data_IF_657169470047
#
_entry.id   IF_657169470047
#
_cell.length_a   1.000
_cell.length_b   1.000
_cell.length_c   1.000
_cell.angle_alpha   90.00
_cell.angle_beta   90.00
_cell.angle_gamma   90.00
#
_symmetry.space_group_name_H-M   'P 1'
#
loop_
_entity.id
_entity.type
_entity.pdbx_description
1 polymer ?
2 polymer ?
3 water ?
#
loop_
_entity_poly.entity_id
_entity_poly.type
_entity_poly.pdbx_seq_one_letter_code
_entity_poly.pdbx_strand_id
2 'polyribonucleotide' 'GGGGUUUUCCUUUUCCCC' ?
#
# COMPACT_ATOMS: atom_id res chain seq x y z
N UNK A 36 17.98 0.44 21.36
CA UNK A 36 16.84 1.08 21.99
C UNK A 36 17.33 1.42 23.37
N UNK A 37 16.95 0.64 24.36
CA UNK A 37 17.46 0.96 25.67
C UNK A 37 18.86 0.49 25.78
N UNK A 38 19.13 -0.54 25.03
CA UNK A 38 20.40 -1.08 24.95
C UNK A 38 21.31 -0.02 24.35
N UNK A 39 20.75 0.91 23.59
CA UNK A 39 21.54 1.96 22.97
C UNK A 39 21.92 3.01 23.97
N UNK A 40 20.98 3.30 24.84
CA UNK A 40 21.22 4.24 25.87
C UNK A 40 22.29 3.71 26.81
N UNK A 41 22.29 2.43 27.06
CA UNK A 41 23.22 1.78 27.97
C UNK A 41 24.62 1.80 27.42
N UNK A 42 24.69 1.62 26.13
CA UNK A 42 25.95 1.64 25.38
C UNK A 42 26.59 3.01 25.44
N UNK A 43 25.76 4.02 25.19
CA UNK A 43 26.10 5.41 25.25
C UNK A 43 26.60 5.87 26.66
N UNK A 44 26.07 5.25 27.72
CA UNK A 44 26.44 5.60 29.09
C UNK A 44 27.74 4.92 29.57
N UNK A 45 28.28 4.01 28.73
CA UNK A 45 29.61 3.45 28.92
C UNK A 45 30.69 4.29 28.24
N UNK A 46 30.32 5.43 27.66
CA UNK A 46 31.26 6.32 26.97
C UNK A 46 31.65 5.90 25.55
N UNK A 47 31.00 4.85 25.04
CA UNK A 47 31.19 4.33 23.70
C UNK A 47 30.45 5.23 22.69
N UNK A 48 31.18 5.75 21.71
CA UNK A 48 30.67 6.67 20.71
C UNK A 48 30.38 5.87 19.46
N UNK A 49 29.08 5.60 19.21
CA UNK A 49 28.68 4.69 18.15
C UNK A 49 28.71 5.29 16.76
N UNK A 50 29.11 4.48 15.78
CA UNK A 50 29.08 4.82 14.34
C UNK A 50 27.74 5.39 13.90
N UNK A 51 27.78 6.20 12.84
CA UNK A 51 26.61 6.77 12.22
C UNK A 51 25.73 5.62 11.75
N UNK A 52 26.34 4.53 11.29
CA UNK A 52 25.61 3.38 10.75
C UNK A 52 24.74 2.80 11.86
N UNK A 53 25.21 2.92 13.10
CA UNK A 53 24.42 2.50 14.28
C UNK A 53 23.19 3.38 14.49
N UNK A 54 23.39 4.70 14.50
CA UNK A 54 22.29 5.67 14.49
C UNK A 54 21.25 5.47 13.36
N UNK A 55 21.72 5.18 12.15
CA UNK A 55 20.86 5.04 10.96
C UNK A 55 19.91 3.88 11.10
N UNK A 56 20.47 2.70 11.38
CA UNK A 56 19.70 1.48 11.69
C UNK A 56 18.56 1.77 12.69
N UNK A 57 18.89 2.51 13.75
CA UNK A 57 17.91 2.89 14.76
C UNK A 57 16.82 3.79 14.23
N UNK A 58 17.21 4.86 13.53
CA UNK A 58 16.23 5.76 12.86
C UNK A 58 15.35 4.98 11.87
N UNK A 59 15.97 4.05 11.15
CA UNK A 59 15.22 3.16 10.26
C UNK A 59 14.16 2.35 11.03
N UNK A 60 14.57 1.68 12.11
CA UNK A 60 13.63 0.87 12.93
C UNK A 60 12.45 1.71 13.38
N UNK A 61 12.72 2.90 13.93
CA UNK A 61 11.67 3.80 14.37
C UNK A 61 10.66 4.16 13.28
N UNK A 62 11.18 4.46 12.08
CA UNK A 62 10.36 4.82 10.92
C UNK A 62 9.38 3.68 10.54
N UNK A 63 9.91 2.48 10.36
CA UNK A 63 9.14 1.28 10.05
C UNK A 63 8.16 0.80 11.14
N UNK A 64 8.27 1.36 12.36
CA UNK A 64 7.36 1.07 13.47
C UNK A 64 6.17 2.02 13.49
N UNK A 65 6.31 3.15 12.82
CA UNK A 65 5.30 4.18 12.85
C UNK A 65 5.74 5.31 13.75
N UNK A 66 6.80 5.06 14.51
CA UNK A 66 7.36 6.04 15.43
C UNK A 66 8.27 7.03 14.70
N UNK A 67 7.67 7.83 13.85
CA UNK A 67 8.42 8.76 13.00
C UNK A 67 8.98 9.96 13.75
N UNK A 68 8.19 10.46 14.71
CA UNK A 68 8.54 11.64 15.54
C UNK A 68 9.74 11.32 16.42
N UNK A 69 9.80 10.10 16.92
CA UNK A 69 10.96 9.63 17.63
C UNK A 69 12.16 9.55 16.72
N UNK A 70 11.94 9.29 15.42
CA UNK A 70 13.04 9.14 14.45
C UNK A 70 13.68 10.49 14.16
N UNK A 71 12.84 11.48 13.95
CA UNK A 71 13.25 12.85 13.78
C UNK A 71 13.93 13.41 15.02
N UNK A 72 13.52 12.93 16.19
CA UNK A 72 14.10 13.39 17.45
C UNK A 72 15.53 12.91 17.59
N UNK A 73 15.72 11.60 17.37
CA UNK A 73 17.05 11.00 17.28
C UNK A 73 17.92 11.65 16.17
N UNK A 74 17.31 12.01 15.05
CA UNK A 74 17.99 12.81 14.01
C UNK A 74 18.55 14.12 14.60
N UNK A 75 17.69 14.88 15.26
CA UNK A 75 18.05 16.14 15.91
C UNK A 75 19.09 16.00 17.01
N UNK A 76 19.04 14.88 17.71
CA UNK A 76 19.98 14.55 18.76
C UNK A 76 21.37 14.14 18.24
N UNK A 77 21.43 13.40 17.13
CA UNK A 77 22.77 13.12 16.59
C UNK A 77 23.46 14.41 16.16
N UNK A 78 22.68 15.33 15.64
CA UNK A 78 23.21 16.61 15.18
C UNK A 78 23.70 17.47 16.35
N UNK A 79 22.93 17.51 17.43
CA UNK A 79 23.31 18.17 18.64
C UNK A 79 24.58 17.59 19.27
N UNK A 80 24.80 16.29 19.08
CA UNK A 80 26.01 15.62 19.59
C UNK A 80 27.23 15.76 18.67
N UNK A 81 27.04 16.47 17.57
CA UNK A 81 28.06 16.66 16.58
C UNK A 81 28.32 15.45 15.72
N UNK A 82 27.36 14.54 15.66
CA UNK A 82 27.49 13.34 14.84
C UNK A 82 26.81 13.66 13.52
N UNK A 83 27.57 13.74 12.45
CA UNK A 83 26.98 14.14 11.16
C UNK A 83 26.17 13.06 10.45
N UNK A 84 24.87 13.34 10.24
CA UNK A 84 23.99 12.52 9.42
C UNK A 84 24.54 12.40 8.00
N UNK A 85 24.52 11.22 7.41
CA UNK A 85 25.14 11.05 6.12
C UNK A 85 24.04 10.86 5.09
N UNK A 86 24.37 10.46 3.89
CA UNK A 86 23.37 10.29 2.82
C UNK A 86 22.36 9.19 3.22
N UNK A 87 22.82 8.13 3.87
CA UNK A 87 21.89 7.08 4.30
C UNK A 87 20.94 7.66 5.33
N UNK A 88 21.44 8.51 6.23
CA UNK A 88 20.57 9.08 7.27
C UNK A 88 19.42 9.80 6.60
N UNK A 89 19.73 10.66 5.63
CA UNK A 89 18.71 11.37 4.87
C UNK A 89 17.75 10.47 4.10
N UNK A 90 18.30 9.48 3.36
CA UNK A 90 17.51 8.53 2.58
C UNK A 90 16.50 7.79 3.46
N UNK A 91 16.95 7.32 4.59
CA UNK A 91 16.05 6.72 5.57
C UNK A 91 14.87 7.59 5.99
N UNK A 92 15.13 8.86 6.33
CA UNK A 92 14.06 9.78 6.75
C UNK A 92 13.18 10.19 5.59
N UNK A 93 13.77 10.33 4.40
CA UNK A 93 12.94 10.74 3.26
C UNK A 93 11.88 9.62 3.00
N UNK A 94 12.34 8.37 2.97
CA UNK A 94 11.40 7.20 2.82
C UNK A 94 10.28 7.14 3.91
N UNK A 95 10.64 7.26 5.18
CA UNK A 95 9.68 7.16 6.26
C UNK A 95 8.64 8.26 6.25
N UNK A 96 9.06 9.47 5.90
CA UNK A 96 8.14 10.60 5.67
C UNK A 96 7.21 10.38 4.48
N UNK A 97 7.77 9.93 3.36
CA UNK A 97 6.97 9.49 2.20
C UNK A 97 5.95 8.39 2.61
N UNK A 98 6.41 7.36 3.32
CA UNK A 98 5.49 6.28 3.73
C UNK A 98 4.40 6.76 4.73
N UNK A 99 4.78 7.74 5.57
CA UNK A 99 3.84 8.42 6.48
C UNK A 99 2.93 9.44 5.78
N UNK A 100 3.01 9.57 4.46
CA UNK A 100 2.18 10.53 3.73
C UNK A 100 2.68 11.97 3.75
N UNK A 101 3.94 12.17 4.11
CA UNK A 101 4.51 13.52 4.31
C UNK A 101 5.54 13.81 3.22
N UNK A 102 5.08 13.83 1.98
CA UNK A 102 5.96 14.01 0.85
C UNK A 102 6.59 15.42 0.80
N UNK A 103 5.85 16.42 1.25
CA UNK A 103 6.34 17.79 1.39
C UNK A 103 7.50 17.86 2.36
N UNK A 104 7.34 17.30 3.55
CA UNK A 104 8.46 17.29 4.46
C UNK A 104 9.69 16.54 3.88
N UNK A 105 9.47 15.47 3.12
CA UNK A 105 10.59 14.65 2.64
C UNK A 105 11.32 15.46 1.61
N UNK A 106 10.52 16.23 0.89
CA UNK A 106 10.99 17.14 -0.11
C UNK A 106 11.87 18.23 0.49
N UNK A 107 11.47 18.72 1.66
CA UNK A 107 12.25 19.73 2.33
C UNK A 107 13.55 19.14 2.81
N UNK A 108 13.48 17.91 3.31
CA UNK A 108 14.67 17.17 3.74
C UNK A 108 15.66 16.94 2.56
N UNK A 109 15.16 16.56 1.40
CA UNK A 109 15.97 16.49 0.18
C UNK A 109 16.69 17.81 -0.13
N UNK A 110 16.00 18.95 -0.01
CA UNK A 110 16.55 20.29 -0.27
C UNK A 110 17.61 20.59 0.75
N UNK A 111 17.34 20.20 1.98
CA UNK A 111 18.31 20.36 3.01
C UNK A 111 19.63 19.57 2.82
N UNK A 112 19.58 18.31 2.35
CA UNK A 112 20.84 17.61 2.13
C UNK A 112 21.66 18.24 1.03
N UNK A 113 20.99 18.64 -0.03
CA UNK A 113 21.63 19.33 -1.15
C UNK A 113 22.28 20.63 -0.66
N UNK A 114 21.58 21.46 0.14
CA UNK A 114 22.20 22.67 0.69
C UNK A 114 23.44 22.36 1.51
N UNK A 115 23.38 21.33 2.36
CA UNK A 115 24.54 20.88 3.13
C UNK A 115 25.75 20.29 2.36
N UNK A 116 25.59 20.00 1.07
CA UNK A 116 26.64 19.37 0.28
C UNK A 116 26.61 17.87 0.39
N UNK A 117 25.54 17.33 0.97
CA UNK A 117 25.36 15.87 1.05
C UNK A 117 24.61 15.45 -0.22
N UNK A 118 25.35 14.86 -1.18
CA UNK A 118 24.81 14.53 -2.52
C UNK A 118 23.74 13.42 -2.56
N UNK A 119 22.54 13.75 -3.01
CA UNK A 119 21.58 12.71 -3.31
C UNK A 119 22.25 11.62 -4.19
N UNK A 120 21.96 10.37 -3.87
CA UNK A 120 22.52 9.28 -4.61
C UNK A 120 21.39 8.52 -5.27
N UNK A 121 21.70 7.40 -5.91
CA UNK A 121 20.71 6.66 -6.67
C UNK A 121 19.52 6.28 -5.77
N UNK A 122 19.79 5.98 -4.52
CA UNK A 122 18.74 5.55 -3.60
C UNK A 122 17.86 6.77 -3.25
N UNK A 123 18.46 7.96 -3.10
CA UNK A 123 17.70 9.15 -2.84
C UNK A 123 16.69 9.38 -3.97
N UNK A 124 17.16 9.37 -5.21
CA UNK A 124 16.27 9.50 -6.35
C UNK A 124 15.21 8.40 -6.44
N UNK A 125 15.61 7.13 -6.35
CA UNK A 125 14.63 5.98 -6.35
C UNK A 125 13.54 6.16 -5.31
N UNK A 126 13.94 6.56 -4.12
CA UNK A 126 13.01 6.75 -3.01
C UNK A 126 12.01 7.86 -3.25
N UNK A 127 12.46 8.97 -3.85
CA UNK A 127 11.56 10.09 -4.08
C UNK A 127 10.68 9.80 -5.27
N UNK A 128 11.26 9.15 -6.27
CA UNK A 128 10.49 8.72 -7.43
C UNK A 128 9.36 7.81 -6.97
N UNK A 129 9.63 6.90 -6.05
CA UNK A 129 8.56 5.99 -5.55
C UNK A 129 7.46 6.74 -4.81
N UNK A 130 7.88 7.67 -3.96
CA UNK A 130 6.95 8.51 -3.18
C UNK A 130 6.07 9.33 -4.12
N UNK A 131 6.64 9.80 -5.21
CA UNK A 131 5.90 10.66 -6.13
C UNK A 131 4.89 9.86 -6.92
N UNK A 132 5.29 8.68 -7.40
CA UNK A 132 4.33 7.77 -8.01
C UNK A 132 3.17 7.46 -7.04
N UNK A 133 3.45 6.98 -5.82
CA UNK A 133 2.40 6.55 -4.87
C UNK A 133 1.42 7.69 -4.54
N UNK A 134 1.90 8.93 -4.71
CA UNK A 134 1.16 10.14 -4.39
C UNK A 134 0.34 10.72 -5.56
N UNK A 135 0.42 10.12 -6.74
CA UNK A 135 -0.30 10.59 -7.93
C UNK A 135 0.46 11.58 -8.80
N UNK A 136 1.75 11.67 -8.54
CA UNK A 136 2.60 12.69 -9.13
C UNK A 136 3.58 12.07 -10.06
N UNK A 137 3.06 11.23 -10.95
CA UNK A 137 3.90 10.54 -11.93
C UNK A 137 4.77 11.51 -12.73
N UNK A 138 4.20 12.67 -13.06
CA UNK A 138 4.91 13.66 -13.90
C UNK A 138 6.14 14.14 -13.18
N UNK A 139 6.01 14.42 -11.89
CA UNK A 139 7.21 14.83 -11.18
C UNK A 139 8.23 13.76 -10.92
N UNK A 140 7.77 12.50 -10.97
CA UNK A 140 8.65 11.39 -10.75
C UNK A 140 9.52 11.25 -11.96
N UNK A 141 8.97 11.57 -13.12
CA UNK A 141 9.66 11.34 -14.34
C UNK A 141 10.64 12.48 -14.59
N UNK A 142 10.40 13.59 -13.92
CA UNK A 142 11.29 14.75 -13.92
C UNK A 142 12.51 14.46 -13.08
N UNK A 143 12.31 13.82 -11.94
CA UNK A 143 13.43 13.33 -11.12
C UNK A 143 14.25 12.27 -11.84
N UNK A 144 13.60 11.43 -12.62
CA UNK A 144 14.29 10.44 -13.46
C UNK A 144 15.23 11.10 -14.48
N UNK A 145 14.82 12.25 -15.06
CA UNK A 145 15.71 13.03 -15.91
C UNK A 145 16.79 13.77 -15.10
N UNK A 146 16.44 14.30 -13.95
CA UNK A 146 17.39 14.98 -13.09
C UNK A 146 18.56 14.12 -12.62
N UNK A 147 18.29 12.89 -12.19
CA UNK A 147 19.38 12.01 -11.76
C UNK A 147 20.39 11.73 -12.87
N UNK A 148 19.94 11.48 -14.09
CA UNK A 148 20.85 11.29 -15.24
C UNK A 148 21.76 12.51 -15.46
N UNK A 149 21.25 13.69 -15.16
CA UNK A 149 21.95 14.99 -15.37
C UNK A 149 23.02 15.20 -14.32
N UNK A 150 22.85 14.52 -13.20
CA UNK A 150 23.92 14.49 -12.17
C UNK A 150 24.94 13.36 -12.31
N UNK A 151 24.89 12.59 -13.40
CA UNK A 151 25.87 11.50 -13.61
C UNK A 151 25.43 10.23 -12.88
N UNK A 152 24.22 10.22 -12.34
CA UNK A 152 23.72 9.00 -11.71
C UNK A 152 23.09 8.08 -12.75
N UNK A 153 23.41 6.79 -12.71
CA UNK A 153 22.77 5.79 -13.57
C UNK A 153 21.52 5.22 -12.93
N UNK A 154 20.37 5.33 -13.61
CA UNK A 154 19.18 4.60 -13.20
C UNK A 154 19.53 3.12 -13.10
N UNK A 155 19.00 2.43 -12.09
CA UNK A 155 19.35 1.00 -11.94
C UNK A 155 18.06 0.19 -11.96
N UNK A 156 18.14 -1.11 -11.67
CA UNK A 156 16.96 -2.02 -11.71
C UNK A 156 15.80 -1.47 -10.82
N UNK A 157 16.11 -0.95 -9.62
CA UNK A 157 15.06 -0.41 -8.71
C UNK A 157 14.45 0.84 -9.35
N UNK A 158 15.26 1.69 -10.01
CA UNK A 158 14.76 2.87 -10.71
C UNK A 158 13.73 2.47 -11.76
N UNK A 159 14.13 1.52 -12.60
CA UNK A 159 13.22 0.97 -13.58
C UNK A 159 12.02 0.26 -13.03
N UNK A 160 12.20 -0.70 -12.09
CA UNK A 160 11.06 -1.35 -11.41
C UNK A 160 10.06 -0.35 -10.86
N UNK A 161 10.51 0.66 -10.16
CA UNK A 161 9.61 1.72 -9.60
C UNK A 161 8.83 2.52 -10.66
N UNK A 162 9.45 2.81 -11.79
CA UNK A 162 8.76 3.60 -12.82
C UNK A 162 7.83 2.69 -13.59
N UNK A 163 8.29 1.46 -13.89
CA UNK A 163 7.42 0.43 -14.51
C UNK A 163 6.13 0.20 -13.67
N UNK A 164 6.28 0.08 -12.35
CA UNK A 164 5.13 -0.02 -11.43
C UNK A 164 4.29 1.22 -11.47
N UNK A 165 4.94 2.41 -11.42
CA UNK A 165 4.19 3.69 -11.37
C UNK A 165 3.41 3.96 -12.68
N UNK A 166 4.00 3.60 -13.82
CA UNK A 166 3.37 3.67 -15.13
C UNK A 166 2.18 2.69 -15.27
N UNK A 167 2.37 1.41 -14.93
CA UNK A 167 1.29 0.40 -14.93
C UNK A 167 0.06 0.82 -14.11
N UNK A 168 0.32 1.29 -12.89
CA UNK A 168 -0.73 1.85 -12.03
C UNK A 168 -1.42 3.10 -12.56
N UNK A 169 -0.77 3.78 -13.50
CA UNK A 169 -1.34 4.99 -14.03
C UNK A 169 -2.11 4.74 -15.34
N UNK A 170 -2.26 3.49 -15.73
CA UNK A 170 -2.93 3.14 -16.98
C UNK A 170 -1.98 3.06 -18.16
N UNK A 171 -0.67 3.02 -17.90
CA UNK A 171 0.29 3.23 -18.94
C UNK A 171 1.15 2.05 -19.23
N UNK A 172 0.52 0.91 -19.39
CA UNK A 172 1.25 -0.30 -19.66
C UNK A 172 2.26 -0.12 -20.80
N UNK A 173 1.87 0.55 -21.88
CA UNK A 173 2.71 0.63 -23.10
C UNK A 173 4.05 1.30 -22.84
N UNK A 174 4.03 2.44 -22.15
CA UNK A 174 5.21 3.14 -21.66
C UNK A 174 6.01 2.27 -20.70
N UNK A 175 5.31 1.44 -19.91
CA UNK A 175 5.95 0.52 -18.95
C UNK A 175 6.74 -0.52 -19.69
N UNK A 176 6.08 -1.10 -20.69
CA UNK A 176 6.73 -2.05 -21.57
C UNK A 176 7.86 -1.44 -22.40
N UNK A 177 7.77 -0.15 -22.75
CA UNK A 177 8.89 0.55 -23.40
C UNK A 177 10.05 0.73 -22.40
N UNK A 178 9.74 1.02 -21.15
CA UNK A 178 10.77 1.12 -20.10
C UNK A 178 11.46 -0.21 -19.87
N UNK A 179 10.70 -1.29 -19.97
CA UNK A 179 11.19 -2.67 -19.94
C UNK A 179 12.21 -3.02 -21.03
N UNK A 180 11.92 -2.60 -22.26
CA UNK A 180 12.87 -2.68 -23.38
C UNK A 180 14.14 -1.86 -23.09
N UNK A 181 13.96 -0.62 -22.65
CA UNK A 181 15.03 0.35 -22.41
C UNK A 181 16.07 -0.14 -21.34
N UNK A 182 15.60 -0.78 -20.29
CA UNK A 182 16.49 -1.31 -19.27
C UNK A 182 17.38 -2.43 -19.83
N UNK A 183 16.83 -3.26 -20.72
CA UNK A 183 17.63 -4.28 -21.41
C UNK A 183 18.72 -3.58 -22.28
N UNK A 184 18.41 -2.41 -22.83
CA UNK A 184 19.39 -1.63 -23.61
C UNK A 184 20.52 -1.06 -22.73
N UNK A 185 20.20 -0.48 -21.58
CA UNK A 185 21.21 0.01 -20.62
C UNK A 185 22.04 -1.14 -20.00
N UNK A 186 21.69 -2.39 -20.26
CA UNK A 186 22.47 -3.46 -19.70
C UNK A 186 21.90 -3.96 -18.39
N UNK A 187 20.70 -3.48 -18.03
CA UNK A 187 20.15 -3.76 -16.69
C UNK A 187 19.25 -4.94 -16.79
N UNK A 188 19.55 -6.00 -16.06
CA UNK A 188 18.81 -7.26 -16.18
C UNK A 188 17.47 -7.30 -15.40
N UNK A 189 16.34 -7.39 -16.14
CA UNK A 189 15.05 -7.58 -15.48
C UNK A 189 15.14 -8.69 -14.44
N UNK A 190 14.76 -8.42 -13.19
CA UNK A 190 14.79 -9.45 -12.19
C UNK A 190 13.39 -9.99 -11.86
N UNK A 191 13.25 -10.67 -10.71
CA UNK A 191 11.96 -11.23 -10.22
C UNK A 191 10.90 -10.14 -9.94
N UNK A 192 11.30 -9.01 -9.34
CA UNK A 192 10.37 -7.84 -9.10
C UNK A 192 9.95 -7.22 -10.43
N UNK A 193 10.90 -7.13 -11.39
CA UNK A 193 10.58 -6.63 -12.78
C UNK A 193 9.53 -7.53 -13.45
N UNK A 194 9.77 -8.82 -13.49
CA UNK A 194 8.73 -9.73 -14.00
C UNK A 194 7.44 -9.67 -13.18
N UNK A 195 7.53 -9.71 -11.84
CA UNK A 195 6.29 -9.58 -10.98
C UNK A 195 5.56 -8.34 -11.24
N UNK A 196 6.24 -7.22 -11.26
CA UNK A 196 5.60 -5.94 -11.60
C UNK A 196 4.92 -5.88 -12.95
N UNK A 197 5.56 -6.46 -13.96
CA UNK A 197 4.97 -6.45 -15.31
C UNK A 197 3.76 -7.36 -15.44
N UNK A 198 3.84 -8.52 -14.81
CA UNK A 198 2.75 -9.49 -14.79
C UNK A 198 1.53 -8.92 -14.04
N UNK A 199 1.79 -8.19 -12.97
CA UNK A 199 0.72 -7.41 -12.32
C UNK A 199 0.14 -6.40 -13.24
N UNK A 200 0.97 -5.67 -14.00
CA UNK A 200 0.48 -4.68 -14.95
C UNK A 200 -0.37 -5.34 -16.07
N UNK A 201 0.10 -6.44 -16.64
CA UNK A 201 -0.65 -7.15 -17.67
C UNK A 201 -2.02 -7.73 -17.17
N UNK A 202 -2.04 -8.29 -15.95
CA UNK A 202 -3.24 -8.93 -15.40
C UNK A 202 -4.31 -7.87 -15.17
N UNK A 203 -3.93 -6.74 -14.61
CA UNK A 203 -4.85 -5.65 -14.42
C UNK A 203 -5.36 -5.12 -15.74
N UNK A 204 -4.63 -5.36 -16.83
CA UNK A 204 -5.01 -4.84 -18.14
C UNK A 204 -5.80 -5.86 -19.02
N UNK A 205 -6.06 -7.05 -18.50
CA UNK A 205 -6.81 -8.05 -19.25
C UNK A 205 -5.92 -9.02 -19.98
N UNK A 206 -4.61 -8.80 -19.85
CA UNK A 206 -3.61 -9.49 -20.64
C UNK A 206 -3.09 -10.73 -19.95
N UNK A 207 -4.06 -11.48 -19.45
CA UNK A 207 -3.85 -12.57 -18.55
C UNK A 207 -2.94 -13.62 -19.14
N UNK A 208 -3.24 -14.02 -20.38
CA UNK A 208 -2.46 -15.04 -21.10
C UNK A 208 -1.07 -14.53 -21.40
N UNK A 209 -0.98 -13.23 -21.68
CA UNK A 209 0.29 -12.54 -21.89
C UNK A 209 1.16 -12.56 -20.61
N UNK A 210 0.54 -12.25 -19.45
CA UNK A 210 1.22 -12.42 -18.14
C UNK A 210 1.76 -13.82 -17.97
N UNK A 211 0.95 -14.80 -18.37
CA UNK A 211 1.37 -16.21 -18.32
C UNK A 211 2.55 -16.55 -19.26
N UNK A 212 2.67 -15.91 -20.43
CA UNK A 212 3.94 -16.08 -21.24
C UNK A 212 5.14 -15.55 -20.49
N UNK A 213 4.99 -14.33 -19.95
CA UNK A 213 6.01 -13.72 -19.11
C UNK A 213 6.45 -14.62 -17.99
N UNK A 214 5.47 -15.22 -17.31
CA UNK A 214 5.71 -16.21 -16.27
C UNK A 214 6.58 -17.39 -16.78
N UNK A 215 6.32 -17.90 -17.98
CA UNK A 215 7.18 -18.95 -18.54
C UNK A 215 8.50 -18.36 -19.02
N UNK A 216 8.46 -17.17 -19.61
CA UNK A 216 9.69 -16.42 -19.97
C UNK A 216 10.70 -16.16 -18.81
N UNK A 217 10.23 -16.05 -17.57
CA UNK A 217 11.13 -15.78 -16.46
C UNK A 217 11.81 -17.06 -15.94
N UNK A 218 11.06 -18.17 -15.99
CA UNK A 218 11.56 -19.53 -15.75
C UNK A 218 12.59 -19.94 -16.83
N UNK A 219 12.32 -19.53 -18.06
CA UNK A 219 13.20 -19.81 -19.18
C UNK A 219 14.52 -19.04 -19.06
N UNK A 220 14.51 -18.03 -18.19
CA UNK A 220 15.67 -17.20 -17.89
C UNK A 220 16.30 -17.52 -16.55
N UNK A 221 15.71 -18.42 -15.78
CA UNK A 221 16.34 -18.79 -14.53
C UNK A 221 16.02 -17.86 -13.38
N UNK A 222 14.97 -17.07 -13.55
CA UNK A 222 14.39 -16.31 -12.47
C UNK A 222 13.29 -17.18 -11.86
N UNK A 223 13.48 -17.50 -10.60
CA UNK A 223 12.52 -18.33 -9.92
C UNK A 223 11.32 -17.51 -9.40
N UNK A 224 10.08 -17.92 -9.78
CA UNK A 224 8.83 -17.27 -9.30
C UNK A 224 8.77 -17.38 -7.81
N UNK A 225 8.26 -16.34 -7.15
CA UNK A 225 8.04 -16.39 -5.69
C UNK A 225 6.57 -16.55 -5.49
N UNK A 226 6.16 -16.61 -4.22
CA UNK A 226 4.76 -16.47 -3.80
C UNK A 226 4.06 -15.25 -4.45
N UNK A 227 4.79 -14.13 -4.62
CA UNK A 227 4.25 -12.86 -5.16
C UNK A 227 3.77 -13.07 -6.58
N UNK A 228 4.58 -13.83 -7.36
CA UNK A 228 4.30 -14.19 -8.76
C UNK A 228 3.00 -14.95 -8.84
N UNK A 229 2.89 -16.05 -8.11
CA UNK A 229 1.62 -16.78 -7.97
C UNK A 229 0.50 -15.95 -7.45
N UNK A 230 0.66 -15.26 -6.32
CA UNK A 230 -0.48 -14.40 -5.83
C UNK A 230 -1.02 -13.42 -6.88
N UNK A 231 -0.10 -12.75 -7.60
CA UNK A 231 -0.44 -11.81 -8.65
C UNK A 231 -1.33 -12.42 -9.71
N UNK A 232 -0.88 -13.56 -10.23
CA UNK A 232 -1.58 -14.37 -11.22
C UNK A 232 -2.93 -14.89 -10.72
N UNK A 233 -2.96 -15.35 -9.46
CA UNK A 233 -4.20 -15.83 -8.80
C UNK A 233 -5.23 -14.68 -8.74
N UNK A 234 -4.76 -13.48 -8.38
CA UNK A 234 -5.64 -12.30 -8.36
C UNK A 234 -6.21 -12.00 -9.75
N UNK A 235 -5.37 -12.09 -10.80
CA UNK A 235 -5.79 -11.70 -12.15
C UNK A 235 -6.83 -12.70 -12.66
N UNK A 236 -6.60 -13.98 -12.35
CA UNK A 236 -7.55 -15.05 -12.67
C UNK A 236 -8.91 -14.82 -12.00
N UNK A 237 -8.92 -14.52 -10.69
CA UNK A 237 -10.17 -14.13 -10.00
C UNK A 237 -10.95 -12.94 -10.61
N UNK A 238 -10.26 -11.82 -10.88
CA UNK A 238 -10.89 -10.63 -11.38
C UNK A 238 -11.50 -10.82 -12.78
N UNK A 239 -10.87 -11.68 -13.56
CA UNK A 239 -11.37 -12.07 -14.86
C UNK A 239 -12.45 -13.21 -14.78
N UNK A 240 -12.92 -13.57 -13.58
CA UNK A 240 -14.00 -14.56 -13.42
C UNK A 240 -13.56 -16.02 -13.56
N UNK A 241 -12.26 -16.28 -13.56
CA UNK A 241 -11.64 -17.62 -13.64
C UNK A 241 -11.21 -18.22 -12.30
N UNK A 242 -12.13 -18.23 -11.35
CA UNK A 242 -11.79 -18.65 -9.98
C UNK A 242 -11.33 -20.09 -9.97
N UNK A 243 -11.97 -20.90 -10.83
CA UNK A 243 -11.53 -22.28 -11.15
C UNK A 243 -10.02 -22.37 -11.34
N UNK A 244 -9.54 -21.68 -12.37
CA UNK A 244 -8.12 -21.64 -12.71
C UNK A 244 -7.27 -21.08 -11.55
N UNK A 245 -7.78 -20.04 -10.88
CA UNK A 245 -7.06 -19.39 -9.76
C UNK A 245 -6.78 -20.37 -8.64
N UNK A 246 -7.73 -21.29 -8.36
CA UNK A 246 -7.57 -22.35 -7.35
C UNK A 246 -6.68 -23.48 -7.83
N UNK A 247 -6.71 -23.72 -9.13
CA UNK A 247 -5.80 -24.71 -9.69
C UNK A 247 -4.33 -24.21 -9.57
N UNK A 248 -4.11 -22.91 -9.76
CA UNK A 248 -2.77 -22.37 -9.67
C UNK A 248 -2.31 -22.36 -8.20
N UNK A 249 -3.25 -22.12 -7.29
CA UNK A 249 -2.96 -22.23 -5.89
C UNK A 249 -2.47 -23.64 -5.48
N UNK A 250 -3.08 -24.68 -6.06
CA UNK A 250 -2.68 -26.09 -5.84
C UNK A 250 -1.29 -26.44 -6.39
N UNK A 251 -1.03 -26.08 -7.63
CA UNK A 251 0.29 -26.16 -8.28
C UNK A 251 1.44 -25.45 -7.52
N UNK A 252 1.12 -24.31 -6.92
CA UNK A 252 2.08 -23.48 -6.19
C UNK A 252 2.55 -24.22 -4.96
N UNK A 253 1.60 -24.77 -4.22
CA UNK A 253 1.89 -25.55 -3.03
C UNK A 253 2.69 -26.80 -3.45
N UNK A 254 2.36 -27.32 -4.65
CA UNK A 254 3.05 -28.48 -5.18
C UNK A 254 4.50 -28.20 -5.59
N UNK A 255 4.75 -27.04 -6.20
CA UNK A 255 6.10 -26.60 -6.60
C UNK A 255 6.96 -26.22 -5.40
N UNK A 256 6.46 -26.44 -4.19
CA UNK A 256 7.14 -26.09 -2.96
C UNK A 256 6.82 -24.75 -2.31
N UNK A 257 6.08 -23.90 -3.01
CA UNK A 257 5.84 -22.54 -2.52
C UNK A 257 4.75 -22.52 -1.45
N UNK A 258 5.14 -22.14 -0.24
CA UNK A 258 4.19 -21.92 0.84
C UNK A 258 3.36 -20.63 0.66
N UNK A 259 2.03 -20.76 0.59
CA UNK A 259 1.13 -19.58 0.56
C UNK A 259 1.45 -18.58 1.64
N UNK A 260 1.17 -17.30 1.40
CA UNK A 260 1.22 -16.31 2.47
C UNK A 260 -0.18 -15.86 2.80
N UNK A 261 -0.26 -14.89 3.71
CA UNK A 261 -1.50 -14.35 4.11
C UNK A 261 -2.18 -13.71 2.91
N UNK A 262 -1.40 -13.10 2.01
CA UNK A 262 -1.91 -12.47 0.75
C UNK A 262 -2.53 -13.48 -0.16
N UNK A 263 -1.91 -14.65 -0.24
CA UNK A 263 -2.49 -15.76 -1.02
C UNK A 263 -3.91 -16.02 -0.55
N UNK A 264 -4.08 -16.24 0.77
CA UNK A 264 -5.38 -16.44 1.36
C UNK A 264 -6.31 -15.26 1.32
N UNK A 265 -5.82 -14.05 1.51
CA UNK A 265 -6.70 -12.88 1.31
C UNK A 265 -7.30 -12.76 -0.05
N UNK A 266 -6.45 -12.99 -1.06
CA UNK A 266 -6.83 -12.94 -2.49
C UNK A 266 -7.87 -13.98 -2.81
N UNK A 267 -7.73 -15.18 -2.24
CA UNK A 267 -8.69 -16.25 -2.56
C UNK A 267 -9.97 -16.00 -1.73
N UNK A 268 -9.84 -15.54 -0.49
CA UNK A 268 -11.02 -15.12 0.29
C UNK A 268 -11.82 -14.06 -0.41
N UNK A 269 -11.13 -13.06 -0.97
CA UNK A 269 -11.82 -11.94 -1.71
C UNK A 269 -12.51 -12.44 -2.93
N UNK A 270 -11.84 -13.33 -3.68
CA UNK A 270 -12.40 -13.81 -4.93
C UNK A 270 -13.62 -14.68 -4.64
N UNK A 271 -13.58 -15.46 -3.55
CA UNK A 271 -14.73 -16.30 -3.23
C UNK A 271 -15.93 -15.43 -2.80
N UNK A 272 -15.69 -14.43 -1.92
CA UNK A 272 -16.70 -13.42 -1.58
C UNK A 272 -17.30 -12.74 -2.81
N UNK A 273 -16.47 -12.15 -3.71
CA UNK A 273 -16.95 -11.48 -4.94
C UNK A 273 -17.74 -12.42 -5.82
N UNK A 274 -17.43 -13.70 -5.77
CA UNK A 274 -18.16 -14.72 -6.53
C UNK A 274 -19.51 -15.14 -5.92
N UNK A 275 -19.74 -14.85 -4.65
CA UNK A 275 -21.02 -15.22 -4.01
C UNK A 275 -20.87 -16.41 -3.12
N UNK A 276 -19.67 -16.98 -3.03
CA UNK A 276 -19.34 -18.17 -2.21
C UNK A 276 -18.73 -17.77 -0.92
N UNK A 277 -19.51 -17.09 -0.10
CA UNK A 277 -19.04 -16.61 1.19
C UNK A 277 -18.80 -17.71 2.18
N UNK A 278 -19.67 -18.74 2.19
CA UNK A 278 -19.39 -19.97 2.96
C UNK A 278 -18.00 -20.58 2.69
N UNK A 279 -17.60 -20.71 1.42
CA UNK A 279 -16.27 -21.22 1.08
C UNK A 279 -15.18 -20.24 1.55
N UNK A 280 -15.47 -18.95 1.43
CA UNK A 280 -14.53 -17.91 1.93
C UNK A 280 -14.22 -18.10 3.43
N UNK A 281 -15.27 -18.38 4.20
CA UNK A 281 -15.15 -18.66 5.65
C UNK A 281 -14.43 -19.98 5.93
N UNK A 282 -14.58 -20.95 5.06
CA UNK A 282 -13.81 -22.20 5.16
C UNK A 282 -12.33 -21.95 5.01
N UNK A 283 -11.96 -21.19 3.98
CA UNK A 283 -10.56 -20.78 3.75
C UNK A 283 -9.99 -19.98 4.91
N UNK A 284 -10.79 -19.10 5.50
CA UNK A 284 -10.39 -18.36 6.69
C UNK A 284 -10.04 -19.30 7.85
N UNK A 285 -10.85 -20.35 8.02
CA UNK A 285 -10.58 -21.42 9.02
C UNK A 285 -9.30 -22.11 8.64
N UNK A 286 -9.25 -22.66 7.43
CA UNK A 286 -8.06 -23.32 6.87
C UNK A 286 -6.71 -22.61 7.07
N UNK A 287 -6.63 -21.30 6.79
CA UNK A 287 -5.30 -20.68 6.83
C UNK A 287 -4.64 -20.76 8.21
N UNK A 288 -5.48 -20.63 9.24
CA UNK A 288 -5.13 -20.84 10.64
C UNK A 288 -4.58 -22.26 10.86
N UNK A 289 -5.32 -23.28 10.42
CA UNK A 289 -4.86 -24.66 10.53
C UNK A 289 -3.49 -24.87 9.92
N UNK A 290 -3.18 -24.08 8.89
CA UNK A 290 -1.91 -24.19 8.16
C UNK A 290 -0.87 -23.18 8.62
N UNK A 291 -1.14 -22.53 9.75
CA UNK A 291 -0.14 -21.65 10.38
C UNK A 291 -0.06 -20.21 9.85
N UNK A 292 -0.99 -19.84 8.97
CA UNK A 292 -0.96 -18.50 8.40
C UNK A 292 -1.85 -17.62 9.24
N UNK A 293 -1.27 -16.59 9.84
CA UNK A 293 -1.98 -15.71 10.75
C UNK A 293 -2.85 -14.69 9.99
N UNK A 294 -4.17 -14.72 10.19
CA UNK A 294 -5.02 -13.67 9.62
C UNK A 294 -4.51 -12.30 10.00
N UNK A 295 -4.71 -11.31 9.14
CA UNK A 295 -4.46 -9.96 9.60
C UNK A 295 -5.57 -9.01 9.23
N UNK A 296 -5.34 -7.71 9.26
CA UNK A 296 -6.40 -6.72 9.16
C UNK A 296 -7.07 -6.77 7.77
N UNK A 297 -6.30 -7.12 6.74
CA UNK A 297 -6.85 -7.24 5.40
C UNK A 297 -7.70 -8.49 5.36
N UNK A 298 -7.35 -9.54 6.05
CA UNK A 298 -8.18 -10.74 6.10
C UNK A 298 -9.57 -10.39 6.71
N UNK A 299 -9.57 -9.65 7.81
CA UNK A 299 -10.82 -9.20 8.39
C UNK A 299 -11.60 -8.22 7.50
N UNK A 300 -10.93 -7.20 6.95
CA UNK A 300 -11.58 -6.18 6.10
C UNK A 300 -12.32 -6.86 4.93
N UNK A 301 -11.70 -7.89 4.38
CA UNK A 301 -12.21 -8.63 3.23
C UNK A 301 -13.42 -9.41 3.57
N UNK A 302 -13.38 -10.19 4.64
CA UNK A 302 -14.53 -10.95 5.10
C UNK A 302 -15.61 -9.99 5.53
N UNK A 303 -15.23 -8.91 6.21
CA UNK A 303 -16.24 -7.93 6.63
C UNK A 303 -16.92 -7.32 5.38
N UNK A 304 -16.14 -7.07 4.33
CA UNK A 304 -16.73 -6.49 3.10
C UNK A 304 -17.70 -7.45 2.39
N UNK A 305 -17.30 -8.71 2.20
CA UNK A 305 -18.23 -9.69 1.65
C UNK A 305 -19.47 -9.99 2.54
N UNK A 306 -19.37 -9.96 3.84
CA UNK A 306 -20.58 -10.12 4.67
C UNK A 306 -21.54 -8.93 4.53
N UNK A 307 -20.96 -7.72 4.52
CA UNK A 307 -21.67 -6.49 4.29
C UNK A 307 -22.45 -6.46 2.97
N UNK A 308 -21.78 -6.79 1.84
CA UNK A 308 -22.40 -6.87 0.52
C UNK A 308 -23.48 -7.90 0.48
N UNK A 309 -23.28 -9.04 1.15
CA UNK A 309 -24.34 -10.05 1.24
C UNK A 309 -25.58 -9.57 2.04
N UNK A 310 -25.43 -8.49 2.78
CA UNK A 310 -26.49 -8.06 3.69
C UNK A 310 -26.41 -8.68 5.07
N UNK A 311 -25.39 -9.50 5.35
CA UNK A 311 -25.18 -10.14 6.67
C UNK A 311 -24.44 -9.19 7.62
N UNK A 312 -25.05 -8.05 7.90
CA UNK A 312 -24.48 -7.02 8.71
C UNK A 312 -24.14 -7.46 10.10
N UNK A 313 -24.98 -8.36 10.52
CA UNK A 313 -24.98 -9.06 11.75
C UNK A 313 -23.61 -9.62 11.99
N UNK A 314 -23.20 -10.53 11.12
CA UNK A 314 -21.92 -11.16 11.17
C UNK A 314 -20.76 -10.22 10.92
N UNK A 315 -20.94 -9.24 10.08
CA UNK A 315 -19.82 -8.33 9.80
C UNK A 315 -19.36 -7.65 11.10
N UNK A 316 -20.35 -7.07 11.81
CA UNK A 316 -20.12 -6.33 13.05
C UNK A 316 -19.52 -7.19 14.17
N UNK A 317 -19.90 -8.45 14.19
CA UNK A 317 -19.33 -9.40 15.12
C UNK A 317 -17.90 -9.67 14.79
N UNK A 318 -17.63 -9.94 13.51
CA UNK A 318 -16.28 -10.19 13.01
C UNK A 318 -15.38 -8.99 13.36
N UNK A 319 -15.94 -7.80 13.35
CA UNK A 319 -15.27 -6.56 13.70
C UNK A 319 -14.84 -6.55 15.17
N UNK A 320 -15.76 -7.04 16.03
CA UNK A 320 -15.52 -7.21 17.45
C UNK A 320 -14.44 -8.26 17.67
N UNK A 321 -14.56 -9.41 17.01
CA UNK A 321 -13.52 -10.41 17.03
C UNK A 321 -12.08 -9.85 16.79
N UNK A 322 -11.87 -9.02 15.75
CA UNK A 322 -10.52 -8.56 15.43
C UNK A 322 -9.91 -7.70 16.52
N UNK A 323 -10.68 -6.78 17.14
CA UNK A 323 -10.18 -6.01 18.29
C UNK A 323 -9.68 -6.94 19.41
N UNK A 324 -10.51 -7.90 19.78
CA UNK A 324 -10.23 -8.80 20.89
C UNK A 324 -8.98 -9.62 20.66
N UNK A 325 -8.81 -10.09 19.42
CA UNK A 325 -7.60 -10.78 18.95
C UNK A 325 -6.39 -9.85 18.75
N UNK A 326 -6.56 -8.56 19.04
CA UNK A 326 -5.44 -7.60 18.97
C UNK A 326 -5.11 -6.94 17.63
N UNK A 327 -5.83 -7.35 16.57
CA UNK A 327 -5.67 -6.73 15.25
C UNK A 327 -6.47 -5.45 15.29
N UNK A 328 -5.76 -4.33 15.21
CA UNK A 328 -6.42 -3.03 15.22
C UNK A 328 -7.09 -2.71 13.86
N UNK A 329 -8.42 -2.46 13.86
CA UNK A 329 -9.11 -1.94 12.67
C UNK A 329 -8.39 -0.72 12.15
N UNK A 330 -8.30 -0.58 10.83
CA UNK A 330 -7.70 0.63 10.23
C UNK A 330 -8.83 1.38 9.59
N UNK A 331 -8.51 2.38 8.79
CA UNK A 331 -9.50 3.21 8.11
C UNK A 331 -10.41 2.43 7.13
N UNK A 332 -9.84 1.47 6.37
CA UNK A 332 -10.56 0.55 5.47
C UNK A 332 -11.67 -0.23 6.23
N UNK A 333 -11.39 -0.62 7.48
CA UNK A 333 -12.33 -1.42 8.31
C UNK A 333 -13.56 -0.59 8.59
N UNK A 334 -13.36 0.64 9.06
CA UNK A 334 -14.47 1.59 9.27
C UNK A 334 -15.18 1.97 8.01
N UNK A 335 -14.44 2.31 6.95
CA UNK A 335 -15.03 2.60 5.63
C UNK A 335 -15.94 1.50 5.14
N UNK A 336 -15.45 0.27 5.20
CA UNK A 336 -16.21 -0.90 4.78
C UNK A 336 -17.52 -1.02 5.57
N UNK A 337 -17.45 -0.98 6.89
CA UNK A 337 -18.66 -1.07 7.75
C UNK A 337 -19.59 0.11 7.55
N UNK A 338 -19.02 1.29 7.40
CA UNK A 338 -19.82 2.49 7.13
C UNK A 338 -20.56 2.35 5.79
N UNK A 339 -19.86 1.88 4.77
CA UNK A 339 -20.49 1.56 3.50
C UNK A 339 -21.67 0.63 3.62
N UNK A 340 -21.46 -0.52 4.28
CA UNK A 340 -22.50 -1.55 4.47
C UNK A 340 -23.73 -0.97 5.14
N UNK A 341 -23.51 -0.13 6.15
CA UNK A 341 -24.61 0.48 6.93
C UNK A 341 -25.40 1.58 6.18
N UNK A 342 -24.68 2.44 5.44
CA UNK A 342 -25.29 3.41 4.52
C UNK A 342 -26.17 2.79 3.46
N UNK A 343 -25.67 1.75 2.78
CA UNK A 343 -26.44 1.08 1.73
C UNK A 343 -27.68 0.39 2.30
N UNK A 344 -27.61 -0.04 3.56
CA UNK A 344 -28.74 -0.63 4.20
C UNK A 344 -29.74 0.47 4.68
N UNK A 345 -29.36 1.74 4.68
CA UNK A 345 -30.23 2.85 5.16
C UNK A 345 -30.14 3.04 6.69
N UNK A 346 -29.14 2.42 7.32
CA UNK A 346 -28.86 2.49 8.77
C UNK A 346 -27.87 3.64 9.02
N UNK A 347 -28.29 4.83 8.67
CA UNK A 347 -27.44 6.02 8.74
C UNK A 347 -26.94 6.38 10.16
N UNK A 348 -27.78 6.16 11.17
CA UNK A 348 -27.43 6.43 12.58
C UNK A 348 -26.31 5.52 12.99
N UNK A 349 -26.42 4.26 12.63
CA UNK A 349 -25.40 3.29 12.95
C UNK A 349 -24.13 3.61 12.22
N UNK A 350 -24.25 4.08 10.98
CA UNK A 350 -23.06 4.42 10.18
C UNK A 350 -22.34 5.66 10.72
N UNK A 351 -23.12 6.64 11.14
CA UNK A 351 -22.56 7.83 11.75
C UNK A 351 -21.88 7.53 13.10
N UNK A 352 -22.45 6.58 13.83
CA UNK A 352 -21.89 6.11 15.10
C UNK A 352 -20.50 5.48 14.92
N UNK A 353 -20.28 4.77 13.83
CA UNK A 353 -18.98 4.20 13.58
C UNK A 353 -18.01 5.27 13.12
N UNK A 354 -18.51 6.28 12.40
CA UNK A 354 -17.68 7.40 11.98
C UNK A 354 -17.14 8.19 13.19
N UNK A 355 -18.06 8.51 14.13
CA UNK A 355 -17.76 9.12 15.43
C UNK A 355 -16.72 8.32 16.21
N UNK A 356 -16.97 7.03 16.38
CA UNK A 356 -16.07 6.15 17.07
C UNK A 356 -14.68 6.09 16.40
N UNK A 357 -14.65 6.03 15.08
CA UNK A 357 -13.39 6.05 14.34
C UNK A 357 -12.57 7.36 14.57
N UNK A 358 -13.25 8.49 14.45
CA UNK A 358 -12.72 9.83 14.73
C UNK A 358 -12.29 9.97 16.21
N UNK A 359 -12.98 9.26 17.10
CA UNK A 359 -12.60 9.20 18.51
C UNK A 359 -11.26 8.49 18.69
N UNK A 360 -11.19 7.25 18.19
CA UNK A 360 -10.08 6.33 18.41
C UNK A 360 -8.78 6.68 17.66
N UNK A 361 -8.72 7.89 17.11
CA UNK A 361 -7.53 8.40 16.42
C UNK A 361 -7.36 8.01 14.96
N UNK A 362 -8.30 7.19 14.47
CA UNK A 362 -8.27 6.68 13.13
C UNK A 362 -8.79 7.82 12.28
N UNK A 363 -7.97 8.25 11.34
CA UNK A 363 -8.25 9.44 10.55
C UNK A 363 -9.13 9.07 9.32
N UNK A 364 -10.27 9.77 9.11
CA UNK A 364 -11.08 9.55 7.89
C UNK A 364 -10.38 10.08 6.64
N UNK A 365 -10.67 9.49 5.47
CA UNK A 365 -10.05 9.94 4.22
C UNK A 365 -11.10 10.32 3.21
N UNK A 366 -10.74 10.38 1.95
CA UNK A 366 -11.64 10.81 0.90
C UNK A 366 -12.74 9.78 0.69
N UNK A 367 -12.42 8.50 0.97
CA UNK A 367 -13.35 7.37 0.73
C UNK A 367 -14.41 7.41 1.83
N UNK A 368 -14.02 7.79 3.06
CA UNK A 368 -14.93 7.86 4.22
C UNK A 368 -16.05 8.88 3.98
N UNK A 369 -15.70 10.03 3.41
CA UNK A 369 -16.61 11.11 3.21
C UNK A 369 -17.39 10.92 1.94
N UNK A 370 -16.77 10.40 0.90
CA UNK A 370 -17.53 10.03 -0.27
C UNK A 370 -18.64 9.02 0.09
N UNK A 371 -18.33 8.07 0.97
CA UNK A 371 -19.25 7.06 1.39
C UNK A 371 -20.47 7.64 2.13
N UNK A 372 -20.22 8.56 3.06
CA UNK A 372 -21.27 9.18 3.84
C UNK A 372 -22.11 10.14 3.00
N UNK A 373 -21.48 10.92 2.13
CA UNK A 373 -22.17 11.85 1.27
C UNK A 373 -23.05 11.05 0.30
N UNK A 374 -22.43 10.11 -0.40
CA UNK A 374 -23.14 9.08 -1.17
C UNK A 374 -24.38 8.55 -0.39
N UNK A 375 -24.19 8.12 0.85
CA UNK A 375 -25.24 7.53 1.67
C UNK A 375 -26.37 8.52 1.87
N UNK A 376 -25.98 9.75 2.21
CA UNK A 376 -26.91 10.85 2.48
C UNK A 376 -27.67 11.32 1.23
N UNK A 377 -26.96 11.52 0.14
CA UNK A 377 -27.57 11.86 -1.13
C UNK A 377 -28.59 10.82 -1.53
N UNK A 378 -28.22 9.54 -1.41
CA UNK A 378 -29.10 8.43 -1.71
C UNK A 378 -30.38 8.57 -0.91
N UNK A 379 -30.29 8.80 0.39
CA UNK A 379 -31.49 8.94 1.20
C UNK A 379 -32.31 10.23 0.95
N UNK A 380 -31.80 11.15 0.11
CA UNK A 380 -32.38 12.50 -0.04
C UNK A 380 -32.05 13.48 1.08
N UNK A 381 -31.07 13.14 1.91
CA UNK A 381 -30.65 14.04 3.00
C UNK A 381 -29.52 14.93 2.46
N UNK A 382 -29.90 15.87 1.61
CA UNK A 382 -28.95 16.65 0.86
C UNK A 382 -28.20 17.71 1.65
N UNK A 383 -28.82 18.30 2.67
CA UNK A 383 -28.11 19.27 3.49
C UNK A 383 -27.19 18.63 4.54
N UNK A 384 -27.52 17.41 5.00
CA UNK A 384 -26.62 16.67 5.86
C UNK A 384 -25.33 16.43 5.07
N UNK A 385 -25.50 15.98 3.82
CA UNK A 385 -24.41 15.68 2.93
C UNK A 385 -23.60 16.89 2.51
N UNK A 386 -24.24 18.05 2.42
CA UNK A 386 -23.55 19.27 2.05
C UNK A 386 -22.68 19.72 3.23
N UNK A 387 -23.22 19.58 4.43
CA UNK A 387 -22.54 19.89 5.70
C UNK A 387 -21.35 18.95 5.99
N UNK A 388 -21.44 17.71 5.50
CA UNK A 388 -20.30 16.78 5.55
C UNK A 388 -19.28 17.07 4.50
N UNK A 389 -19.71 17.63 3.38
CA UNK A 389 -18.79 18.10 2.35
C UNK A 389 -17.86 19.18 2.87
N UNK A 390 -18.43 20.15 3.61
CA UNK A 390 -17.70 21.31 4.17
C UNK A 390 -16.70 20.86 5.20
N UNK A 391 -17.14 19.99 6.10
CA UNK A 391 -16.31 19.44 7.14
C UNK A 391 -15.08 18.70 6.59
N UNK A 392 -15.25 18.00 5.46
CA UNK A 392 -14.16 17.28 4.81
C UNK A 392 -13.05 18.27 4.40
N UNK A 393 -13.45 19.39 3.80
CA UNK A 393 -12.53 20.45 3.39
C UNK A 393 -11.86 21.04 4.63
N UNK A 394 -12.66 21.24 5.68
CA UNK A 394 -12.18 21.70 6.97
C UNK A 394 -11.03 20.89 7.55
N UNK A 395 -10.95 19.60 7.19
CA UNK A 395 -9.87 18.72 7.61
C UNK A 395 -8.74 18.59 6.57
N UNK A 396 -8.84 19.36 5.48
CA UNK A 396 -7.79 19.36 4.47
C UNK A 396 -7.75 18.15 3.54
N UNK A 397 -8.74 17.27 3.69
CA UNK A 397 -8.90 16.10 2.82
C UNK A 397 -9.36 16.59 1.45
N UNK A 398 -8.65 16.17 0.41
CA UNK A 398 -8.97 16.58 -0.97
C UNK A 398 -10.17 15.83 -1.59
N UNK A 399 -11.24 16.55 -1.99
CA UNK A 399 -12.31 15.88 -2.71
C UNK A 399 -11.92 15.39 -4.10
N UNK A 400 -12.77 14.58 -4.72
CA UNK A 400 -12.60 14.19 -6.13
C UNK A 400 -13.89 14.34 -6.92
N UNK A 401 -13.83 14.01 -8.21
CA UNK A 401 -15.03 14.06 -9.04
C UNK A 401 -16.16 13.34 -8.32
N UNK A 402 -15.87 12.17 -7.76
CA UNK A 402 -16.85 11.41 -7.01
C UNK A 402 -17.63 12.29 -6.10
N UNK A 403 -16.92 12.93 -5.19
CA UNK A 403 -17.55 13.94 -4.30
C UNK A 403 -18.49 14.93 -5.05
N UNK A 404 -18.03 15.48 -6.19
CA UNK A 404 -18.85 16.41 -7.00
C UNK A 404 -19.98 15.70 -7.78
N UNK A 405 -19.62 14.60 -8.44
CA UNK A 405 -20.52 13.74 -9.21
C UNK A 405 -21.79 13.40 -8.44
N UNK A 406 -21.60 12.99 -7.19
CA UNK A 406 -22.70 12.63 -6.31
C UNK A 406 -23.60 13.84 -5.97
N UNK A 407 -24.74 13.86 -6.66
CA UNK A 407 -25.85 14.78 -6.40
C UNK A 407 -27.16 14.20 -6.93
N UNK A 408 -28.04 13.91 -5.99
CA UNK A 408 -29.44 13.63 -6.25
C UNK A 408 -30.18 14.86 -6.78
N UNK A 409 -29.46 15.98 -6.95
CA UNK A 409 -30.04 17.24 -7.43
C UNK A 409 -30.81 16.97 -8.72
N UNK A 410 -30.08 16.49 -9.73
CA UNK A 410 -30.62 16.06 -11.03
C UNK A 410 -31.79 15.07 -10.97
#
# INVERSE_FOLDING_TARGET
ALLDETPLPPGSRLDVRAYTTVLHALSRAGRYERALELFAELRRQGVAPTVVTYNTLIDGLCKAGKLDEALKLFEEMVEKGIKPDVVTYNTLIDGLCKAGKLDEALKLFEEMVEKGIKPDVVTYNTLIDGLCKAGKLDEALKLFEEMVEKGIKPDVVTYNTLIDGLCKAGKLDEALKLFEEMVEKGIKPDVVTYNTLIDGLCKAGKLDEALKLFEEMVEKGIKPSVVTYNTLIDGLCKAGKLDEALKLFEEMVEKGIKPSVVTYNTLIDGLCKAGKLDEALKLFEEMVEKGIKPDVVTYNTLIDGLCKAGKLDEALKLFEEMVEKGIKPDVVTYNTLIDGLCKAGKLDEALKLFEEMVEKGIKPDVVTYNTLIDGLCKAGKLDEALKLFEEMVEKGIKPDELTYRRVVESYCRAKRFEEARGFLSEVSETDLDFDKKALEAYIEDAQFGRLEHHHHHHHH
#
